data_IF_726268862293
#
_entry.id   IF_726268862293
#
_cell.length_a   1.000
_cell.length_b   1.000
_cell.length_c   1.000
_cell.angle_alpha   90.00
_cell.angle_beta   90.00
_cell.angle_gamma   90.00
#
_symmetry.space_group_name_H-M   'P 1'
#
loop_
_entity.id
_entity.type
_entity.pdbx_description
1 polymer ?
#
# COMPACT_ATOMS: atom_id res chain seq x y z
N UNK A 1 -3.90 -2.23 41.38
CA UNK A 1 -2.88 -2.27 39.87
C UNK A 1 -3.41 -0.90 39.45
N UNK A 2 -3.28 0.32 38.96
CA UNK A 2 -4.06 0.78 39.16
C UNK A 2 -3.59 0.97 37.01
N UNK A 3 -4.88 1.04 36.25
CA UNK A 3 -4.81 0.64 34.74
C UNK A 3 -4.30 1.62 34.07
N UNK A 4 -3.36 1.77 33.19
CA UNK A 4 -2.47 2.66 32.75
C UNK A 4 -3.57 3.25 31.48
N UNK A 5 -4.79 3.24 31.57
CA UNK A 5 -5.93 3.55 30.46
C UNK A 5 -5.92 5.22 30.46
N UNK A 6 -6.05 6.02 31.69
CA UNK A 6 -6.05 7.38 31.89
C UNK A 6 -4.99 8.39 31.07
N UNK A 7 -3.78 8.31 31.27
CA UNK A 7 -3.13 9.27 30.68
C UNK A 7 -2.91 9.51 29.30
N UNK A 8 -2.74 8.78 27.96
CA UNK A 8 -3.29 8.56 26.74
C UNK A 8 -4.45 9.55 26.73
N UNK A 9 -5.25 9.51 26.83
CA UNK A 9 -6.72 9.77 26.65
C UNK A 9 -6.72 11.33 26.48
N UNK A 10 -6.36 11.47 27.60
CA UNK A 10 -5.52 13.44 27.48
C UNK A 10 -5.05 13.70 26.74
N UNK A 11 -3.65 12.77 25.78
CA UNK A 11 -2.83 13.32 24.79
C UNK A 11 -3.72 13.74 23.62
N UNK A 12 -4.78 12.57 23.09
CA UNK A 12 -5.16 12.47 21.81
C UNK A 12 -6.65 13.56 21.52
N UNK A 13 -7.05 14.30 22.63
CA UNK A 13 -7.89 15.72 22.87
C UNK A 13 -7.24 16.94 21.89
N UNK A 14 -6.21 16.96 21.91
CA UNK A 14 -5.69 18.18 21.35
C UNK A 14 -5.55 18.14 20.06
N UNK A 15 -5.42 17.04 19.35
CA UNK A 15 -5.43 16.83 18.01
C UNK A 15 -6.10 15.98 16.52
N UNK A 16 -7.34 15.33 17.94
CA UNK A 16 -8.08 13.86 16.78
C UNK A 16 -9.23 14.29 17.84
N UNK A 17 -9.63 14.73 18.49
CA UNK A 17 -10.89 14.68 19.53
C UNK A 17 -11.09 14.17 20.19
N UNK A 18 -12.91 13.33 20.67
CA UNK A 18 -12.55 12.77 22.26
C UNK A 18 -12.18 11.10 21.51
N UNK A 19 -11.64 10.38 22.07
CA UNK A 19 -11.57 8.91 21.81
C UNK A 19 -12.81 8.79 22.23
N UNK A 20 -13.51 8.11 21.24
CA UNK A 20 -14.48 6.59 21.64
C UNK A 20 -14.71 5.76 22.16
N UNK A 21 -15.93 5.45 22.46
CA UNK A 21 -15.63 3.80 23.16
C UNK A 21 -16.49 3.09 22.25
N UNK A 22 -15.68 1.51 21.97
CA UNK A 22 -16.98 0.81 20.73
C UNK A 22 -16.58 -0.64 21.59
N UNK A 23 -17.71 -1.11 21.72
CA UNK A 23 -17.79 -2.66 22.69
C UNK A 23 -18.35 -3.80 21.68
N UNK A 24 -17.09 -4.72 21.62
CA UNK A 24 -17.45 -5.62 20.60
C UNK A 24 -18.25 -7.05 21.34
N UNK A 25 -19.15 -7.02 20.71
CA UNK A 25 -20.10 -8.51 20.55
C UNK A 25 -19.33 -9.33 21.39
N UNK A 26 -19.90 -10.16 22.40
CA UNK A 26 -18.90 -11.38 22.76
C UNK A 26 -18.72 -12.52 21.92
N UNK A 27 -17.57 -12.89 21.55
CA UNK A 27 -17.67 -13.80 21.10
C UNK A 27 -16.76 -13.51 19.60
N UNK A 28 -16.83 -11.88 19.24
CA UNK A 28 -16.63 -11.60 18.12
C UNK A 28 -14.76 -11.09 18.62
N UNK A 29 -14.45 -10.59 19.81
CA UNK A 29 -13.76 -9.99 20.60
C UNK A 29 -11.78 -10.98 19.98
N UNK A 30 -12.36 -12.28 19.74
CA UNK A 30 -11.26 -13.04 19.59
C UNK A 30 -10.61 -12.74 18.20
N UNK A 31 -11.52 -11.86 17.30
CA UNK A 31 -10.32 -11.21 16.24
C UNK A 31 -9.37 -10.29 16.57
N UNK A 32 -9.93 -9.32 16.92
CA UNK A 32 -8.99 -8.43 17.70
C UNK A 32 -7.55 -9.11 18.94
N UNK A 33 -8.09 -10.30 19.43
CA UNK A 33 -7.16 -10.63 20.18
C UNK A 33 -6.06 -11.33 19.40
N UNK A 34 -6.61 -11.88 18.45
CA UNK A 34 -5.85 -12.48 17.00
C UNK A 34 -5.15 -11.47 16.19
N UNK A 35 -5.03 -10.22 16.38
CA UNK A 35 -4.49 -9.31 15.97
C UNK A 35 -4.96 -9.39 14.30
N UNK A 36 -6.36 -9.80 14.09
CA UNK A 36 -6.97 -9.15 12.96
C UNK A 36 -7.58 -8.01 13.10
N UNK A 37 -7.13 -6.80 12.32
CA UNK A 37 -7.82 -5.16 12.32
C UNK A 37 -9.21 -5.18 12.49
N UNK A 38 -10.31 -5.46 11.60
CA UNK A 38 -11.15 -5.66 10.94
C UNK A 38 -12.43 -5.77 12.21
N UNK A 39 -13.39 -5.18 12.11
CA UNK A 39 -14.70 -4.95 12.93
C UNK A 39 -15.66 -4.95 11.70
N UNK A 40 -16.92 -5.57 11.67
CA UNK A 40 -17.66 -5.61 10.74
C UNK A 40 -19.08 -5.03 11.84
N UNK A 41 -19.97 -4.31 11.20
CA UNK A 41 -20.89 -3.84 12.32
C UNK A 41 -21.88 -4.54 12.79
N UNK A 42 -22.57 -5.92 12.26
CA UNK A 42 -22.79 -7.06 13.20
C UNK A 42 -21.53 -7.17 14.07
N UNK A 43 -20.46 -7.34 14.70
CA UNK A 43 -19.72 -7.59 15.00
C UNK A 43 -19.72 -6.73 16.47
N UNK A 44 -20.62 -5.41 16.16
CA UNK A 44 -20.26 -4.22 17.69
C UNK A 44 -21.43 -4.53 18.36
N UNK A 45 -21.26 -4.37 19.55
CA UNK A 45 -22.26 -4.65 20.58
C UNK A 45 -23.23 -2.98 20.63
N UNK A 46 -22.54 -2.56 20.94
CA UNK A 46 -22.84 -1.16 21.30
C UNK A 46 -21.57 0.30 20.47
N UNK A 47 -22.07 0.62 19.04
CA UNK A 47 -21.12 1.53 18.63
C UNK A 47 -21.72 2.68 19.05
N UNK A 48 -20.47 3.74 19.41
CA UNK A 48 -20.13 4.91 19.34
C UNK A 48 -20.97 5.95 18.78
N UNK A 49 -21.65 7.17 19.50
CA UNK A 49 -21.93 7.84 18.92
C UNK A 49 -20.97 9.12 17.91
N UNK A 50 -20.77 9.05 16.84
CA UNK A 50 -19.65 10.00 15.73
C UNK A 50 -19.46 9.38 15.25
N UNK A 51 -17.59 9.72 14.99
CA UNK A 51 -16.84 9.35 14.01
C UNK A 51 -15.36 9.61 14.27
N UNK A 52 -14.53 8.81 14.83
CA UNK A 52 -12.96 9.34 15.07
C UNK A 52 -12.28 7.95 15.07
N UNK A 53 -11.28 8.58 15.98
CA UNK A 53 -10.80 7.64 17.13
C UNK A 53 -11.29 6.94 17.83
N UNK A 54 -11.41 5.14 18.23
CA UNK A 54 -11.86 4.38 19.30
C UNK A 54 -11.16 3.29 19.85
N UNK A 55 -11.28 3.50 21.26
CA UNK A 55 -11.18 2.42 21.98
C UNK A 55 -12.03 1.42 21.51
N UNK A 56 -11.72 -0.01 20.95
CA UNK A 56 -12.23 -1.26 21.39
C UNK A 56 -12.10 -2.01 22.68
N UNK A 57 -13.50 -2.62 23.52
CA UNK A 57 -13.45 -3.06 24.66
C UNK A 57 -14.56 -4.41 24.45
N UNK A 58 -14.15 -5.08 25.14
CA UNK A 58 -15.26 -6.16 24.97
C UNK A 58 -16.19 -6.04 26.33
N UNK A 59 -17.28 -7.11 26.19
CA UNK A 59 -18.69 -7.17 27.55
C UNK A 59 -18.02 -6.53 28.31
N UNK A 60 -16.98 -6.98 29.43
CA UNK A 60 -16.40 -6.83 30.84
C UNK A 60 -15.54 -5.62 30.38
N UNK A 61 -15.00 -4.27 29.80
CA UNK A 61 -15.05 -3.34 29.42
C UNK A 61 -13.21 -3.61 29.30
N UNK A 62 -12.40 -4.72 28.93
CA UNK A 62 -11.49 -5.11 29.06
C UNK A 62 -10.91 -4.41 27.74
N UNK A 63 -9.57 -3.68 27.30
CA UNK A 63 -9.10 -3.28 26.64
C UNK A 63 -8.83 -4.25 25.37
N UNK A 64 -9.04 -4.14 24.04
CA UNK A 64 -9.05 -4.95 23.10
C UNK A 64 -7.69 -4.13 22.00
N UNK A 65 -8.09 -3.00 21.24
CA UNK A 65 -7.28 -1.87 20.29
C UNK A 65 -7.61 -0.71 20.08
N UNK A 66 -6.69 -0.01 19.81
CA UNK A 66 -7.49 1.54 19.40
C UNK A 66 -7.31 1.64 18.01
N UNK A 67 -8.26 2.25 16.97
CA UNK A 67 -8.57 2.31 15.53
C UNK A 67 -9.29 3.26 15.42
N UNK A 68 -9.77 3.59 14.12
CA UNK A 68 -10.55 4.59 13.78
C UNK A 68 -12.05 3.87 13.43
N UNK A 69 -12.81 4.43 13.93
CA UNK A 69 -14.75 4.13 13.76
C UNK A 69 -15.06 5.15 12.85
N UNK A 70 -15.59 4.23 11.74
CA UNK A 70 -16.41 5.31 10.43
C UNK A 70 -17.77 4.12 10.93
N UNK A 71 -19.47 4.41 10.97
CA UNK A 71 -20.05 3.92 10.03
C UNK A 71 -20.71 3.79 8.98
N UNK A 72 -20.07 4.95 8.34
CA UNK A 72 -20.69 5.02 6.96
C UNK A 72 -19.41 3.61 5.93
N UNK A 73 -18.02 3.49 6.39
CA UNK A 73 -17.47 2.34 6.13
C UNK A 73 -18.14 1.20 5.65
N UNK A 74 -17.28 0.24 4.67
CA UNK A 74 -18.17 -1.12 4.84
C UNK A 74 -17.31 -1.77 6.20
N UNK A 75 -16.54 -1.47 6.67
CA UNK A 75 -15.44 -1.94 7.88
C UNK A 75 -15.59 -1.04 8.80
N UNK A 76 -16.69 -0.97 9.95
CA UNK A 76 -16.57 0.52 10.49
C UNK A 76 -15.46 0.76 10.99
N UNK A 77 -15.07 -0.33 11.77
CA UNK A 77 -13.81 -0.22 12.48
C UNK A 77 -12.53 -0.84 12.31
N UNK A 78 -11.42 -0.01 12.24
CA UNK A 78 -9.65 -0.84 11.92
C UNK A 78 -9.12 -0.54 12.76
N UNK A 79 -8.65 -1.67 13.76
CA UNK A 79 -7.50 -1.24 14.65
C UNK A 79 -6.12 -1.09 13.60
N UNK A 80 -5.53 0.20 14.54
CA UNK A 80 -4.09 0.37 14.16
C UNK A 80 -3.30 -0.20 15.05
N UNK A 81 -3.14 -0.26 16.22
CA UNK A 81 -2.61 -0.34 17.45
C UNK A 81 -3.44 -1.66 18.24
N UNK A 82 -3.04 -2.92 19.21
CA UNK A 82 -3.46 -4.06 19.91
C UNK A 82 -2.38 -3.64 21.49
N UNK A 83 -2.23 -2.23 21.39
CA UNK A 83 -1.74 -2.23 23.17
C UNK A 83 -2.35 -0.75 23.31
N UNK A 84 -2.43 0.01 24.73
CA UNK A 84 -2.96 1.26 24.93
C UNK A 84 -1.91 2.04 24.41
N UNK A 85 -2.62 3.06 23.49
CA UNK A 85 -1.97 4.41 23.33
C UNK A 85 -2.29 5.13 21.97
N UNK A 86 -1.78 6.62 21.97
CA UNK A 86 -2.40 7.37 21.06
C UNK A 86 -1.74 7.12 19.97
N UNK A 87 -3.22 7.33 18.45
CA UNK A 87 -2.25 7.66 16.90
C UNK A 87 -1.46 8.95 16.54
N UNK A 88 -0.81 9.15 17.33
CA UNK A 88 0.10 10.05 16.91
C UNK A 88 1.08 9.85 16.20
N UNK A 89 1.67 11.01 16.14
CA UNK A 89 2.95 11.29 14.87
C UNK A 89 4.33 10.36 15.29
N UNK A 90 4.20 9.94 16.44
CA UNK A 90 5.76 9.13 17.37
C UNK A 90 5.09 7.51 16.94
N UNK A 91 3.68 7.07 17.02
CA UNK A 91 3.36 6.14 16.15
C UNK A 91 3.52 5.66 15.04
N UNK A 92 3.10 6.73 14.32
CA UNK A 92 3.16 6.40 12.64
C UNK A 92 4.70 6.02 12.48
N UNK A 93 5.50 7.53 12.67
CA UNK A 93 6.33 7.21 12.66
C UNK A 93 7.36 5.72 12.85
N UNK A 94 7.17 4.79 14.50
CA UNK A 94 7.36 4.03 14.50
C UNK A 94 7.44 2.76 13.22
N UNK A 95 5.88 2.89 13.01
CA UNK A 95 5.52 2.05 12.41
C UNK A 95 5.71 1.88 10.34
N UNK A 96 6.20 3.37 10.03
CA UNK A 96 6.95 3.83 8.68
C UNK A 96 8.39 3.08 8.85
N UNK A 97 9.41 3.19 10.32
CA UNK A 97 10.59 2.77 10.56
C UNK A 97 10.35 1.35 10.51
N UNK A 98 9.40 0.75 11.01
CA UNK A 98 9.30 -0.65 11.17
C UNK A 98 9.19 -1.07 9.31
N UNK A 99 8.40 -0.91 8.77
CA UNK A 99 8.01 -0.91 7.14
C UNK A 99 9.46 -0.45 6.22
N UNK A 100 10.28 0.25 6.53
CA UNK A 100 11.67 0.59 6.29
C UNK A 100 12.54 -0.98 6.32
N UNK A 101 12.47 -0.99 7.46
CA UNK A 101 13.54 -1.90 8.08
C UNK A 101 13.15 -3.55 7.57
N UNK A 102 11.86 -3.59 6.89
CA UNK A 102 11.42 -4.77 6.84
C UNK A 102 12.09 -5.26 5.12
N UNK A 103 12.13 -3.82 4.27
CA UNK A 103 12.04 -4.06 3.02
C UNK A 103 13.62 -3.73 2.60
N UNK A 104 14.64 -3.64 3.79
CA UNK A 104 16.19 -3.55 3.31
C UNK A 104 16.47 -4.52 2.45
N UNK A 105 17.00 -4.52 1.52
CA UNK A 105 18.01 -5.19 0.65
C UNK A 105 16.94 -5.57 -0.36
N UNK A 106 15.76 -4.70 -0.80
CA UNK A 106 14.48 -5.32 -1.88
C UNK A 106 14.92 -4.23 -2.99
N UNK A 107 15.89 -3.65 -2.94
CA UNK A 107 16.46 -2.72 -4.16
C UNK A 107 15.67 -1.20 -4.35
N UNK A 108 15.63 -0.20 -5.05
CA UNK A 108 15.43 0.94 -5.09
C UNK A 108 13.51 0.99 -5.66
N UNK A 109 13.05 -0.15 -6.21
CA UNK A 109 11.91 -0.48 -6.52
C UNK A 109 11.22 -1.51 -5.90
N UNK A 110 10.40 -1.04 -4.70
CA UNK A 110 9.71 -2.18 -3.59
C UNK A 110 8.00 -0.97 -2.70
N UNK A 111 7.06 -2.42 -2.74
CA UNK A 111 6.13 -2.15 -1.97
C UNK A 111 6.32 -1.65 -0.37
N UNK A 112 6.89 -0.06 -0.07
CA UNK A 112 7.30 0.34 1.31
C UNK A 112 6.09 -0.16 2.11
N UNK A 113 4.69 -0.11 2.09
CA UNK A 113 3.73 -0.11 2.89
C UNK A 113 2.99 -0.92 2.33
N UNK A 114 2.62 -1.54 3.27
CA UNK A 114 1.10 -2.80 2.74
C UNK A 114 -0.01 -2.92 3.41
N UNK A 115 -0.28 -1.96 3.93
CA UNK A 115 -1.97 -1.76 4.71
C UNK A 115 -1.78 -2.54 6.22
N UNK A 116 -2.51 -3.29 6.25
CA UNK A 116 -2.72 -3.95 7.49
C UNK A 116 -1.69 -4.86 7.71
N UNK A 117 -1.01 -5.12 7.03
CA UNK A 117 0.28 -6.25 7.04
C UNK A 117 1.43 -5.49 7.69
N UNK A 118 1.49 -3.82 7.40
CA UNK A 118 2.25 -3.26 8.26
C UNK A 118 1.84 -2.16 9.42
N UNK A 119 0.24 -2.72 10.22
CA UNK A 119 -0.47 -1.83 10.71
C UNK A 119 -0.96 -0.67 10.27
N UNK A 120 -1.06 -0.30 9.20
CA UNK A 120 -1.21 1.08 8.48
C UNK A 120 -2.97 0.56 7.71
N UNK A 121 -3.98 -0.18 8.11
CA UNK A 121 -5.00 -0.40 7.63
C UNK A 121 -5.67 0.68 6.26
N UNK A 122 -5.37 0.00 5.49
CA UNK A 122 -5.96 0.80 4.04
C UNK A 122 -4.65 2.07 3.37
N UNK A 123 -3.25 1.88 3.69
CA UNK A 123 -2.40 2.78 3.10
C UNK A 123 -1.44 1.71 2.21
N UNK A 124 -1.47 1.83 1.52
CA UNK A 124 -0.23 1.39 0.27
C UNK A 124 0.75 2.32 -0.24
N UNK A 125 1.91 1.95 -0.23
CA UNK A 125 3.34 3.17 -0.43
C UNK A 125 3.80 2.06 -1.32
N UNK A 126 4.02 2.63 -2.43
CA UNK A 126 5.18 2.09 -3.41
C UNK A 126 6.53 3.19 -3.41
N UNK A 127 7.65 2.64 -3.46
CA UNK A 127 8.80 3.21 -3.78
C UNK A 127 9.48 3.31 -4.70
N UNK A 128 9.56 3.98 -5.47
CA UNK A 128 10.83 4.06 -6.93
C UNK A 128 12.09 5.10 -6.82
N UNK A 129 13.16 4.34 -6.46
CA UNK A 129 13.72 5.24 -5.93
C UNK A 129 14.03 6.23 -4.89
N UNK A 130 13.57 7.16 -5.14
CA UNK A 130 13.76 8.34 -4.00
C UNK A 130 12.27 8.96 -4.59
N UNK A 131 11.33 8.54 -5.00
CA UNK A 131 9.93 9.05 -5.10
C UNK A 131 9.10 7.88 -4.13
N UNK A 132 7.60 8.62 -3.63
CA UNK A 132 6.85 7.21 -3.26
C UNK A 132 5.42 8.04 -4.20
N UNK A 133 4.68 6.42 -4.78
CA UNK A 133 3.63 6.25 -4.76
C UNK A 133 2.94 6.18 -4.45
N UNK A 134 1.66 7.01 -3.67
CA UNK A 134 0.60 6.58 -2.42
C UNK A 134 -0.66 6.26 -3.08
N UNK A 135 -1.37 5.24 -2.25
CA UNK A 135 -2.79 5.31 -2.27
C UNK A 135 -3.52 5.19 -0.67
N UNK A 136 -4.62 6.07 -0.81
CA UNK A 136 -5.26 5.96 0.77
C UNK A 136 -6.92 5.18 0.31
N UNK A 137 -7.64 3.79 1.03
CA UNK A 137 -8.28 3.64 1.06
C UNK A 137 -9.17 3.60 1.75
N UNK A 138 -8.55 3.76 2.86
CA UNK A 138 -9.73 3.70 3.82
C UNK A 138 -9.98 5.07 4.76
N UNK A 139 -11.60 5.44 5.30
CA UNK A 139 -11.57 6.88 5.85
C UNK A 139 -10.62 7.06 6.90
N UNK A 140 -10.37 5.88 7.81
CA UNK A 140 -9.66 6.59 8.96
C UNK A 140 -8.33 6.78 8.40
N UNK A 141 -7.66 6.32 7.45
CA UNK A 141 -6.43 6.51 6.76
C UNK A 141 -6.30 7.78 6.30
N UNK A 142 -7.65 8.51 5.71
CA UNK A 142 -7.56 9.66 5.25
C UNK A 142 -7.88 10.76 6.31
N UNK A 143 -8.57 10.30 7.40
CA UNK A 143 -8.93 11.10 8.60
C UNK A 143 -8.03 11.41 9.40
N UNK A 144 -6.83 10.40 9.27
CA UNK A 144 -5.27 10.55 10.08
C UNK A 144 -4.11 11.21 9.02
N UNK A 145 -4.50 11.63 8.01
CA UNK A 145 -3.46 12.52 7.17
C UNK A 145 -2.68 13.14 7.48
N UNK A 146 -3.19 14.18 8.49
CA UNK A 146 -2.02 15.25 8.66
C UNK A 146 -1.29 14.68 10.17
N UNK A 147 -1.57 13.53 10.26
CA UNK A 147 -0.87 13.07 11.42
C UNK A 147 0.07 12.41 10.95
N UNK A 148 0.07 10.93 10.17
CA UNK A 148 1.20 10.25 9.11
C UNK A 148 1.39 10.72 8.48
N UNK A 149 1.23 11.12 7.11
CA UNK A 149 1.67 12.00 6.07
C UNK A 149 3.21 13.13 6.54
N UNK A 150 3.19 14.07 7.47
CA UNK A 150 4.19 14.34 7.95
C UNK A 150 5.39 13.36 8.42
N UNK A 151 4.80 11.80 9.57
CA UNK A 151 5.56 11.12 10.29
C UNK A 151 6.17 9.95 8.66
N UNK A 152 5.23 10.02 7.91
CA UNK A 152 5.92 9.85 6.26
C UNK A 152 7.41 10.37 6.01
N UNK A 153 6.99 11.13 5.95
CA UNK A 153 8.15 12.14 4.89
C UNK A 153 9.29 12.39 5.89
N UNK A 154 9.36 12.47 7.35
CA UNK A 154 10.42 12.43 8.00
C UNK A 154 10.93 11.20 8.40
N UNK A 155 10.68 9.85 8.31
CA UNK A 155 11.30 9.03 8.17
C UNK A 155 11.71 8.15 6.99
N UNK A 156 11.16 8.57 5.77
CA UNK A 156 11.66 7.94 4.89
C UNK A 156 12.46 9.27 3.94
N UNK A 157 12.45 10.57 4.01
CA UNK A 157 12.77 11.74 3.62
C UNK A 157 12.62 11.46 2.07
N UNK A 158 11.98 11.39 1.50
CA UNK A 158 11.54 10.90 -0.32
C UNK A 158 11.82 12.50 -0.91
N UNK A 159 12.16 12.45 -2.13
CA UNK A 159 12.79 13.75 -2.86
C UNK A 159 10.57 14.18 -3.60
N UNK A 160 9.88 13.25 -3.75
CA UNK A 160 8.56 13.65 -4.12
C UNK A 160 7.84 12.24 -3.56
N UNK A 161 6.83 12.81 -3.07
CA UNK A 161 5.51 12.48 -3.12
C UNK A 161 4.06 12.28 -4.31
N UNK A 162 3.24 11.06 -4.88
CA UNK A 162 2.31 11.37 -5.82
C UNK A 162 1.72 10.47 -5.17
N UNK A 163 0.14 10.87 -5.57
CA UNK A 163 -1.01 9.97 -4.56
C UNK A 163 -1.57 9.35 -5.52
N UNK A 164 -1.97 8.18 -6.05
CA UNK A 164 -2.95 7.27 -6.85
C UNK A 164 -4.09 6.90 -6.07
N UNK A 165 -4.48 7.65 -5.64
CA UNK A 165 -5.75 7.09 -4.74
C UNK A 165 -6.98 6.51 -5.75
N UNK A 166 -7.08 7.18 -6.93
CA UNK A 166 -8.01 6.61 -8.05
C UNK A 166 -8.48 5.13 -8.23
N UNK A 167 -8.75 4.48 -7.00
CA UNK A 167 -9.23 2.94 -7.03
C UNK A 167 -10.40 2.79 -6.33
N UNK A 168 -10.77 1.29 -6.44
CA UNK A 168 -12.22 1.13 -6.46
C UNK A 168 -12.32 0.84 -4.63
N UNK A 169 -11.27 0.40 -4.16
CA UNK A 169 -11.58 0.36 -2.57
C UNK A 169 -11.56 1.43 -2.14
N UNK A 170 -11.31 2.90 -2.31
CA UNK A 170 -11.62 3.91 -2.25
C UNK A 170 -12.75 4.57 -2.35
N UNK A 171 -13.03 4.38 -3.91
CA UNK A 171 -14.84 4.67 -4.44
C UNK A 171 -16.03 3.78 -3.40
N UNK A 172 -15.71 2.36 -2.77
CA UNK A 172 -16.46 1.63 -2.06
C UNK A 172 -16.27 2.24 -0.37
N UNK A 173 -15.49 3.10 0.01
CA UNK A 173 -15.90 3.95 1.47
C UNK A 173 -15.95 4.81 1.25
N UNK A 174 -16.94 5.49 -0.28
CA UNK A 174 -17.59 6.65 -0.38
C UNK A 174 -16.32 7.77 -0.18
N UNK A 175 -15.10 7.75 -0.40
CA UNK A 175 -14.59 9.03 -0.61
C UNK A 175 -13.91 9.35 -2.01
N UNK A 176 -13.75 10.51 -2.49
CA UNK A 176 -13.74 11.08 -3.32
C UNK A 176 -11.94 10.77 -4.14
N UNK A 177 -12.35 10.54 -5.14
CA UNK A 177 -11.03 9.71 -5.99
C UNK A 177 -9.97 11.16 -6.02
N UNK A 178 -8.52 10.94 -5.60
CA UNK A 178 -7.22 11.92 -5.67
C UNK A 178 -6.04 11.36 -6.09
N UNK A 179 -5.88 12.27 -7.01
CA UNK A 179 -4.60 11.83 -8.09
C UNK A 179 -3.82 13.16 -7.92
N UNK A 180 -2.55 13.12 -8.03
CA UNK A 180 -1.41 14.36 -7.86
C UNK A 180 -0.57 14.41 -7.37
N UNK A 181 0.06 15.35 -7.16
CA UNK A 181 1.26 15.86 -6.30
C UNK A 181 0.93 15.78 -4.89
N UNK A 182 1.29 15.28 -3.85
CA UNK A 182 1.82 15.31 -2.43
C UNK A 182 2.62 16.24 -1.99
N UNK A 183 3.73 16.35 -2.20
CA UNK A 183 4.92 16.47 -1.76
C UNK A 183 6.19 16.80 -2.67
N UNK A 184 7.05 17.67 -3.03
CA UNK A 184 8.09 18.05 -3.40
C UNK A 184 8.25 17.45 -4.82
N UNK A 185 8.82 17.03 -5.31
CA UNK A 185 9.05 16.71 -6.88
C UNK A 185 8.66 15.69 -7.23
N UNK A 186 8.49 15.11 -8.09
CA UNK A 186 7.80 13.87 -8.93
C UNK A 186 7.95 13.98 -10.26
N UNK A 187 8.90 12.93 -11.52
CA UNK A 187 8.91 13.11 -12.32
C UNK A 187 8.19 12.37 -13.40
N UNK A 188 7.64 13.13 -14.34
CA UNK A 188 6.50 12.34 -14.99
C UNK A 188 6.60 11.04 -15.44
N UNK A 189 8.15 10.44 -15.98
CA UNK A 189 8.26 9.18 -15.57
C UNK A 189 9.01 8.54 -14.30
N UNK A 190 8.39 7.60 -13.89
CA UNK A 190 9.41 6.81 -13.23
C UNK A 190 9.94 6.01 -13.84
N UNK A 191 11.48 5.86 -13.31
CA UNK A 191 12.55 4.69 -13.35
C UNK A 191 12.01 3.42 -12.53
N UNK A 192 11.49 2.50 -12.63
CA UNK A 192 11.18 1.14 -12.12
C UNK A 192 12.35 0.60 -12.32
N UNK A 193 13.48 -0.06 -11.08
CA UNK A 193 14.45 -1.05 -11.35
C UNK A 193 14.28 -2.35 -10.37
N UNK A 194 14.23 -3.61 -11.30
CA UNK A 194 14.11 -4.55 -10.91
C UNK A 194 15.48 -6.03 -11.20
N UNK A 195 16.22 -5.87 -10.96
CA UNK A 195 17.61 -6.76 -10.68
C UNK A 195 18.18 -6.90 -12.15
N UNK A 196 18.07 -5.44 -12.25
CA UNK A 196 19.40 -4.55 -13.36
C UNK A 196 18.27 -4.18 -14.54
N UNK A 197 17.01 -4.67 -14.55
CA UNK A 197 16.15 -4.24 -15.48
C UNK A 197 15.67 -3.00 -15.30
N UNK A 198 15.53 -2.26 -16.34
CA UNK A 198 14.85 -0.42 -15.90
C UNK A 198 13.96 0.22 -16.99
N UNK A 199 12.71 0.17 -16.26
CA UNK A 199 11.40 0.44 -17.14
C UNK A 199 11.03 1.75 -16.67
N UNK A 200 11.19 2.41 -17.73
CA UNK A 200 10.50 4.11 -18.18
C UNK A 200 9.05 3.85 -18.00
N UNK A 201 8.87 4.10 -16.30
CA UNK A 201 7.20 3.89 -16.80
C UNK A 201 6.02 5.23 -16.77
N UNK A 202 5.61 5.94 -17.50
CA UNK A 202 5.04 7.25 -17.47
C UNK A 202 3.84 7.17 -16.26
N UNK A 203 4.06 8.19 -15.34
CA UNK A 203 3.59 8.11 -14.56
C UNK A 203 1.74 8.08 -14.36
N UNK A 204 1.12 8.61 -15.54
CA UNK A 204 -0.07 8.78 -16.15
C UNK A 204 -0.45 7.71 -16.57
N UNK A 205 0.30 6.37 -17.07
CA UNK A 205 0.29 5.16 -17.09
C UNK A 205 0.14 4.13 -16.29
N UNK A 206 0.39 4.48 -15.35
CA UNK A 206 0.80 3.72 -14.03
C UNK A 206 -0.29 2.87 -13.58
N UNK A 207 -0.66 1.44 -14.08
CA UNK A 207 -1.63 0.90 -13.14
C UNK A 207 -1.28 0.77 -11.90
N UNK A 208 -2.41 0.73 -10.76
CA UNK A 208 -2.18 0.70 -9.22
C UNK A 208 -1.11 1.89 -8.77
N UNK A 209 -0.20 1.42 -8.69
CA UNK A 209 1.27 2.50 -8.27
C UNK A 209 2.08 3.05 -9.57
N UNK A 210 2.35 1.74 -10.35
CA UNK A 210 3.25 1.61 -11.70
C UNK A 210 3.80 0.87 -11.82
N UNK A 211 4.00 0.20 -11.29
CA UNK A 211 4.71 -1.64 -11.34
C UNK A 211 3.94 -2.84 -10.64
N UNK A 212 3.84 -3.96 -10.88
CA UNK A 212 3.52 -4.77 -10.55
C UNK A 212 4.58 -5.85 -9.33
N UNK A 213 5.06 -4.71 -8.78
CA UNK A 213 5.99 -5.28 -7.43
C UNK A 213 5.87 -6.55 -6.76
N UNK A 214 4.43 -7.15 -6.80
CA UNK A 214 4.41 -8.09 -6.12
C UNK A 214 4.68 -9.55 -6.90
N UNK A 215 4.79 -9.26 -8.40
CA UNK A 215 5.65 -10.58 -9.21
C UNK A 215 7.13 -10.87 -8.95
N UNK A 216 7.55 -9.66 -8.22
CA UNK A 216 9.64 -9.92 -8.44
C UNK A 216 9.50 -11.24 -7.94
N UNK A 217 9.36 -11.93 -7.28
CA UNK A 217 10.12 -13.16 -7.06
C UNK A 217 9.41 -14.37 -8.07
N UNK A 218 8.23 -14.28 -8.91
CA UNK A 218 7.52 -14.78 -9.42
C UNK A 218 8.76 -14.89 -11.11
N UNK A 219 8.55 -13.49 -11.51
CA UNK A 219 9.79 -13.10 -12.70
C UNK A 219 11.28 -13.72 -12.29
N UNK A 220 11.38 -14.00 -11.21
CA UNK A 220 13.15 -14.48 -10.61
C UNK A 220 12.85 -15.83 -11.15
N UNK A 221 12.48 -16.74 -10.39
CA UNK A 221 11.65 -17.92 -11.12
C UNK A 221 11.53 -17.90 -12.65
N UNK A 222 10.73 -17.56 -12.86
CA UNK A 222 10.45 -17.83 -13.82
C UNK A 222 11.84 -17.38 -15.02
N UNK A 223 12.97 -16.42 -14.85
CA UNK A 223 13.84 -16.61 -15.31
C UNK A 223 15.01 -17.66 -15.16
N UNK A 224 14.89 -17.81 -14.03
CA UNK A 224 15.90 -19.05 -13.85
C UNK A 224 15.55 -20.57 -14.77
N UNK A 225 13.98 -20.63 -15.06
CA UNK A 225 13.79 -21.94 -15.84
C UNK A 225 14.11 -21.64 -17.21
N UNK A 226 14.11 -19.84 -17.57
CA UNK A 226 14.27 -20.15 -19.39
C UNK A 226 15.86 -20.27 -19.34
N UNK A 227 15.41 -20.73 -20.76
CA UNK A 227 17.17 -21.47 -21.42
C UNK A 227 17.06 -20.66 -22.81
N UNK A 228 18.37 -20.40 -23.58
CA UNK A 228 18.65 -19.80 -24.68
C UNK A 228 18.27 -20.53 -25.28
N UNK A 229 17.27 -19.42 -26.72
CA UNK A 229 16.86 -20.76 -27.83
C UNK A 229 15.19 -21.00 -27.47
N UNK A 230 15.07 -21.27 -26.46
CA UNK A 230 13.65 -20.86 -26.52
C UNK A 230 12.76 -19.84 -26.99
N UNK A 231 11.52 -20.74 -27.19
CA UNK A 231 10.51 -19.94 -27.36
C UNK A 231 9.24 -19.52 -26.34
N UNK A 232 9.35 -18.19 -25.85
CA UNK A 232 8.52 -17.63 -25.28
C UNK A 232 7.01 -16.18 -25.36
N UNK A 233 5.90 -16.82 -24.94
CA UNK A 233 4.37 -15.82 -25.19
C UNK A 233 4.35 -15.40 -23.88
N UNK A 234 4.66 -14.48 -23.47
CA UNK A 234 3.77 -13.66 -22.48
C UNK A 234 2.68 -12.59 -22.86
N UNK A 235 1.70 -13.11 -22.44
CA UNK A 235 0.37 -12.39 -22.74
C UNK A 235 -0.36 -11.53 -21.45
N UNK A 236 -1.13 -10.62 -21.32
CA UNK A 236 -0.91 -9.39 -20.61
C UNK A 236 0.09 -8.72 -20.13
N UNK A 237 1.43 -8.73 -21.14
CA UNK A 237 2.76 -8.24 -20.85
C UNK A 237 2.54 -7.12 -19.58
N UNK A 238 2.14 -6.17 -20.23
CA UNK A 238 1.94 -4.94 -19.37
C UNK A 238 3.31 -4.22 -20.53
N UNK A 239 3.92 -3.48 -19.55
CA UNK A 239 5.64 -3.84 -19.79
C UNK A 239 6.64 -4.13 -19.75
N UNK A 240 6.30 -5.57 -19.94
CA UNK A 240 7.25 -6.38 -20.44
C UNK A 240 7.80 -7.20 -19.44
N UNK A 241 8.00 -7.06 -18.19
CA UNK A 241 8.46 -7.69 -16.91
C UNK A 241 8.61 -9.17 -17.34
N UNK A 242 7.89 -9.92 -17.25
CA UNK A 242 8.03 -11.42 -18.07
C UNK A 242 9.26 -11.13 -19.66
N UNK A 243 8.27 -10.60 -20.31
CA UNK A 243 9.34 -10.72 -22.00
C UNK A 243 10.95 -10.40 -21.61
N UNK A 244 10.88 -8.89 -21.24
CA UNK A 244 12.16 -8.97 -21.26
C UNK A 244 13.50 -9.77 -20.21
N UNK A 245 13.03 -10.21 -19.40
CA UNK A 245 13.74 -11.36 -18.66
C UNK A 245 14.12 -12.67 -19.74
N UNK A 246 12.95 -12.93 -20.24
CA UNK A 246 13.36 -13.92 -21.11
C UNK A 246 14.26 -13.74 -22.54
N UNK A 247 14.11 -12.81 -22.87
CA UNK A 247 14.88 -12.07 -23.91
C UNK A 247 16.37 -12.07 -23.12
N UNK A 248 16.33 -11.48 -21.82
CA UNK A 248 17.54 -11.38 -21.26
C UNK A 248 18.51 -12.93 -21.01
N UNK A 249 17.97 -14.02 -21.21
CA UNK A 249 18.09 -15.10 -20.97
C UNK A 249 18.85 -15.43 -22.53
N UNK A 250 18.21 -14.95 -23.50
CA UNK A 250 18.21 -15.67 -24.78
C UNK A 250 17.41 -16.38 -25.40
N UNK A 251 16.45 -16.06 -24.97
CA UNK A 251 15.18 -16.64 -25.56
C UNK A 251 14.57 -15.85 -26.68
N UNK A 252 13.87 -16.25 -27.49
CA UNK A 252 12.80 -16.06 -28.35
C UNK A 252 11.47 -15.21 -27.76
N UNK A 253 11.18 -13.67 -27.54
CA UNK A 253 10.55 -13.56 -26.39
C UNK A 253 9.17 -12.60 -27.27
N UNK A 254 7.81 -13.37 -27.16
CA UNK A 254 6.52 -12.22 -27.96
C UNK A 254 6.05 -11.79 -27.06
N UNK A 255 5.73 -10.29 -27.22
CA UNK A 255 5.04 -9.90 -26.08
C UNK A 255 3.48 -9.34 -26.52
N UNK A 256 2.58 -9.46 -25.65
CA UNK A 256 1.06 -9.64 -26.38
C UNK A 256 0.27 -8.82 -25.06
N UNK A 257 -0.17 -7.32 -25.12
CA UNK A 257 -0.79 -6.27 -24.43
C UNK A 257 -2.19 -5.60 -25.45
N UNK A 258 -3.09 -5.41 -24.78
CA UNK A 258 -3.99 -4.59 -25.64
C UNK A 258 -3.81 -3.14 -25.27
N UNK A 259 -2.94 -2.76 -24.32
CA UNK A 259 -2.09 -1.64 -23.63
C UNK A 259 -0.93 -1.18 -24.88
N UNK A 260 -1.73 -0.60 -25.78
CA UNK A 260 -0.40 0.55 -26.47
C UNK A 260 0.49 1.21 -25.57
N UNK A 261 -0.05 1.94 -24.93
CA UNK A 261 1.08 2.93 -23.98
C UNK A 261 2.18 2.03 -23.29
N UNK A 262 1.82 1.01 -22.72
CA UNK A 262 2.44 0.19 -21.98
C UNK A 262 3.53 -0.85 -22.91
N UNK A 263 2.95 -0.98 -24.24
CA UNK A 263 3.78 -1.50 -24.78
C UNK A 263 4.89 -0.87 -25.51
N UNK A 264 4.55 0.00 -25.76
CA UNK A 264 5.30 1.40 -25.95
C UNK A 264 6.44 1.35 -25.16
N UNK A 265 6.51 1.57 -23.72
CA UNK A 265 7.39 1.02 -22.53
C UNK A 265 8.42 -0.04 -22.28
N UNK A 266 7.36 -1.08 -23.14
CA UNK A 266 8.13 -2.32 -23.52
C UNK A 266 9.47 -2.03 -24.09
N UNK A 267 9.07 -1.80 -25.15
CA UNK A 267 10.13 -1.12 -26.71
C UNK A 267 10.90 -0.52 -26.15
N UNK A 268 10.82 0.63 -25.53
CA UNK A 268 12.00 1.54 -25.14
C UNK A 268 12.66 0.92 -24.05
N UNK A 269 12.26 -0.42 -23.01
CA UNK A 269 13.15 -0.82 -22.28
C UNK A 269 14.05 -1.75 -22.84
N UNK A 270 13.28 -2.71 -23.93
CA UNK A 270 13.94 -3.28 -24.59
C UNK A 270 15.24 -3.01 -25.53
N UNK A 271 14.56 -1.70 -26.22
CA UNK A 271 16.26 -0.85 -26.61
C UNK A 271 17.06 -0.10 -25.74
N UNK A 272 16.86 0.61 -24.64
CA UNK A 272 18.01 0.86 -23.37
C UNK A 272 18.82 -0.68 -23.23
N UNK A 273 17.90 -1.81 -23.14
CA UNK A 273 18.80 -2.66 -22.78
C UNK A 273 19.52 -3.80 -23.75
N UNK A 274 19.28 -3.30 -24.83
CA UNK A 274 19.77 -3.91 -26.36
C UNK A 274 18.99 -5.60 -26.17
N UNK A 275 17.97 -5.48 -25.94
CA UNK A 275 17.29 -6.95 -26.02
C UNK A 275 16.55 -6.44 -27.08
N UNK A 276 16.38 -7.89 -27.79
CA UNK A 276 15.01 -8.01 -28.25
C UNK A 276 13.92 -9.27 -27.71
N UNK A 277 12.79 -8.05 -28.10
CA UNK A 277 11.52 -8.93 -28.30
C UNK A 277 10.33 -8.39 -29.21
N UNK A 278 9.94 -9.47 -29.84
CA UNK A 278 8.48 -9.20 -30.64
C UNK A 278 7.37 -8.38 -29.83
N UNK A 279 6.53 -7.95 -29.98
CA UNK A 279 5.68 -6.99 -29.67
C UNK A 279 4.62 -7.38 -30.52
N UNK A 280 3.18 -7.50 -30.19
CA UNK A 280 1.77 -7.63 -30.60
C UNK A 280 0.91 -6.49 -29.94
N UNK A 281 0.37 -6.34 -30.14
CA UNK A 281 -0.97 -5.27 -29.84
C UNK A 281 -1.99 -6.36 -30.15
N UNK A 282 -3.11 -6.71 -29.05
CA UNK A 282 -3.74 -7.65 -29.09
C UNK A 282 -4.83 -7.77 -28.05
N UNK A 283 -5.98 -8.39 -28.17
CA UNK A 283 -6.61 -8.90 -26.85
C UNK A 283 -5.83 -10.55 -26.85
N UNK A 284 -5.73 -11.10 -25.95
CA UNK A 284 -5.07 -12.26 -25.47
C UNK A 284 -5.77 -13.40 -25.09
#
# INVERSE_FOLDING_TARGET
RATASGSWLHHSRRMLGPVLRLVVKAGKERKLRNFYPNLYRDEIAAPPEGVGVAEAVDAEGRFLAVGYYDPRSRVPFRAFRFDPGPLNRAFFQGRFARALRRRQGLGESHRLVHGEADGLPGLVVDRFGEVLVLQVRSRGMEALREVWLPALLEVVAPKGVYERSDVEARRQEGLPERVGLVYGEVPEVLEVEEDGLRFPIPLALAQKTGYYLDQRENRRLFEAMVRPGERVLDVYSYVGGFALRAARKGAYALAVDKDLEALGVLDQAALRLGLRVDIRHGEA
#
